data_IF_501945683484
#
_entry.id   IF_501945683484
#
_cell.length_a   1.000
_cell.length_b   1.000
_cell.length_c   1.000
_cell.angle_alpha   90.00
_cell.angle_beta   90.00
_cell.angle_gamma   90.00
#
_symmetry.space_group_name_H-M   'P 1'
#
loop_
_entity.id
_entity.type
_entity.pdbx_description
1 polymer ?
#
# COMPACT_ATOMS: atom_id res chain seq x y z
N UNK A 1 15.06 22.88 -9.19
CA UNK A 1 15.95 22.06 -9.69
C UNK A 1 14.72 21.13 -10.44
N UNK A 2 13.58 20.67 -10.01
CA UNK A 2 12.81 19.83 -11.16
C UNK A 2 13.27 18.55 -11.26
N UNK A 3 13.94 17.97 -9.94
CA UNK A 3 14.25 16.36 -10.47
C UNK A 3 13.31 15.56 -9.28
N UNK A 4 13.54 14.62 -10.30
CA UNK A 4 12.20 13.53 -11.02
C UNK A 4 12.47 12.68 -9.51
N UNK A 5 11.53 11.94 -8.60
CA UNK A 5 12.31 11.29 -7.58
C UNK A 5 11.10 9.89 -7.19
N UNK A 6 9.90 10.05 -7.56
CA UNK A 6 9.01 8.78 -7.13
C UNK A 6 7.74 8.30 -8.58
N UNK A 7 8.18 7.44 -9.51
CA UNK A 7 7.57 6.89 -10.55
C UNK A 7 6.89 5.84 -10.17
N UNK A 8 5.60 5.63 -10.20
CA UNK A 8 4.49 4.32 -10.39
C UNK A 8 4.21 3.88 -11.31
N UNK A 9 4.01 4.87 -12.62
CA UNK A 9 4.13 4.31 -13.97
C UNK A 9 4.96 3.69 -14.83
N UNK A 10 6.12 3.85 -14.21
CA UNK A 10 7.26 2.86 -14.89
C UNK A 10 7.46 1.76 -13.81
N UNK A 11 6.54 1.68 -12.77
CA UNK A 11 6.75 0.33 -12.36
C UNK A 11 5.04 -0.70 -12.61
N UNK A 12 4.58 -0.01 -13.32
CA UNK A 12 3.55 -0.40 -14.33
C UNK A 12 2.05 -1.09 -13.11
N UNK A 13 2.16 -0.48 -11.82
CA UNK A 13 1.63 -1.16 -10.69
C UNK A 13 0.95 0.44 -10.19
N UNK A 14 -0.59 0.91 -9.67
CA UNK A 14 -0.86 1.75 -9.35
C UNK A 14 -0.63 1.85 -7.92
N UNK A 15 0.07 3.05 -7.38
CA UNK A 15 0.28 3.35 -5.84
C UNK A 15 -1.21 3.27 -4.91
N UNK A 16 -1.33 2.25 -3.97
CA UNK A 16 -2.56 1.82 -2.95
C UNK A 16 -2.21 2.41 -1.70
N UNK A 17 -2.99 2.99 -1.03
CA UNK A 17 -3.25 3.74 0.18
C UNK A 17 -4.67 3.80 0.62
N UNK A 18 -4.32 3.88 2.14
CA UNK A 18 -5.67 4.27 2.58
C UNK A 18 -5.27 5.75 3.43
N UNK A 19 -6.54 6.71 2.72
CA UNK A 19 -6.42 7.78 2.82
C UNK A 19 -6.74 8.51 4.49
N UNK A 20 -6.60 9.05 5.00
CA UNK A 20 -6.35 9.61 6.22
C UNK A 20 -5.99 9.03 7.06
N UNK A 21 -5.35 8.46 7.02
CA UNK A 21 -4.45 7.56 8.19
C UNK A 21 -3.00 7.78 8.20
N UNK A 22 -2.53 8.96 7.69
CA UNK A 22 -1.14 9.32 7.72
C UNK A 22 -0.10 8.37 6.66
N UNK A 23 -0.82 7.21 5.95
CA UNK A 23 -0.05 6.55 5.43
C UNK A 23 1.41 7.42 4.27
N UNK A 24 0.82 8.66 3.67
CA UNK A 24 0.82 8.76 3.15
C UNK A 24 1.71 10.23 3.48
N UNK A 25 2.46 11.76 2.98
CA UNK A 25 2.28 12.83 3.24
C UNK A 25 1.12 13.62 3.20
N UNK A 26 1.31 14.50 4.31
CA UNK A 26 -0.32 15.29 4.24
C UNK A 26 -0.87 15.79 3.40
N UNK A 27 -0.04 16.22 2.07
CA UNK A 27 -0.61 17.11 1.05
C UNK A 27 -1.07 15.88 0.02
N UNK A 28 -0.82 14.60 0.08
CA UNK A 28 -1.29 13.69 -0.57
C UNK A 28 -3.09 13.27 0.02
N UNK A 29 -2.47 12.84 1.57
CA UNK A 29 -3.98 12.82 2.25
C UNK A 29 -4.91 13.65 1.77
N UNK A 30 -4.63 15.13 1.89
CA UNK A 30 -5.16 16.23 1.63
C UNK A 30 -5.64 16.15 0.11
N UNK A 31 -4.92 16.60 -0.69
CA UNK A 31 -4.65 16.94 -1.87
C UNK A 31 -5.40 15.99 -2.45
N UNK A 32 -5.52 14.02 -2.20
CA UNK A 32 -6.24 13.32 -3.01
C UNK A 32 -7.65 13.35 -2.84
N UNK A 33 -8.26 13.88 -1.77
CA UNK A 33 -9.99 14.11 -1.48
C UNK A 33 -10.41 15.53 -2.10
N UNK A 34 -9.57 15.80 -2.60
CA UNK A 34 -10.62 17.11 -3.41
C UNK A 34 -10.35 16.80 -4.81
N UNK A 35 -9.68 15.98 -5.28
CA UNK A 35 -10.04 15.06 -6.60
C UNK A 35 -11.34 14.02 -6.96
N UNK A 36 -11.37 13.91 -8.32
CA UNK A 36 -12.72 13.31 -8.86
C UNK A 36 -11.81 11.88 -9.22
N UNK A 37 -12.25 10.72 -9.34
CA UNK A 37 -12.08 9.49 -9.79
C UNK A 37 -12.30 9.80 -11.26
N UNK A 38 -10.86 8.96 -11.62
CA UNK A 38 -10.71 9.28 -13.45
C UNK A 38 -9.54 11.13 -13.30
N UNK A 39 -9.81 11.63 -12.65
CA UNK A 39 -9.11 13.36 -12.68
C UNK A 39 -7.21 12.61 -12.33
N UNK A 40 -6.83 13.55 -13.35
CA UNK A 40 -5.24 13.71 -13.38
C UNK A 40 -5.11 15.59 -12.97
N UNK A 41 -4.34 15.40 -12.07
CA UNK A 41 -3.92 16.84 -11.46
C UNK A 41 -2.62 16.77 -11.14
N UNK A 42 -1.74 18.16 -11.09
CA UNK A 42 -0.60 18.51 -10.28
C UNK A 42 -0.39 18.97 -9.15
N UNK A 43 -0.09 18.26 -8.19
CA UNK A 43 -0.20 18.40 -6.74
C UNK A 43 0.83 19.36 -6.06
N UNK A 44 1.04 20.47 -5.62
CA UNK A 44 2.08 21.28 -5.60
C UNK A 44 2.16 21.17 -3.70
N UNK A 45 2.73 20.57 -3.18
CA UNK A 45 3.25 20.32 -1.55
C UNK A 45 4.43 21.06 -1.45
N UNK A 46 3.91 21.97 -0.26
CA UNK A 46 5.10 23.00 0.37
C UNK A 46 5.71 22.11 1.74
N UNK A 47 6.84 21.94 1.63
CA UNK A 47 7.42 21.62 2.74
C UNK A 47 7.12 20.78 3.74
N UNK A 48 6.25 21.83 4.58
CA UNK A 48 5.24 21.47 5.82
C UNK A 48 4.34 20.09 5.35
N UNK A 49 4.05 20.04 4.51
CA UNK A 49 3.03 19.34 3.86
C UNK A 49 3.48 17.82 3.54
N UNK A 50 4.70 18.28 3.32
CA UNK A 50 5.33 17.04 2.29
C UNK A 50 6.33 16.35 3.48
N UNK A 51 7.60 16.18 3.79
CA UNK A 51 8.99 15.79 4.15
C UNK A 51 9.56 16.61 5.10
N UNK A 52 8.96 18.21 5.68
CA UNK A 52 9.55 19.23 6.42
C UNK A 52 11.33 19.14 6.53
N UNK A 53 11.81 19.57 7.28
CA UNK A 53 12.80 19.51 7.78
C UNK A 53 13.85 18.26 7.69
N UNK A 54 13.17 17.26 7.96
CA UNK A 54 13.52 15.73 7.89
C UNK A 54 14.06 15.63 6.52
N UNK A 55 13.67 15.98 5.39
CA UNK A 55 13.12 15.05 3.95
C UNK A 55 13.40 13.85 3.96
N UNK A 56 13.75 13.27 3.22
CA UNK A 56 13.60 11.91 2.70
C UNK A 56 14.75 11.26 2.25
N UNK A 57 15.83 10.61 3.35
CA UNK A 57 17.14 10.24 3.32
C UNK A 57 17.84 11.19 1.88
N UNK A 58 18.58 10.93 0.90
CA UNK A 58 19.69 11.21 -0.10
C UNK A 58 18.53 12.01 -1.24
N UNK A 59 17.02 11.53 -1.25
CA UNK A 59 16.39 11.83 -2.51
C UNK A 59 15.33 12.83 -2.05
N UNK A 60 15.17 13.34 -1.07
CA UNK A 60 14.39 14.71 -0.65
C UNK A 60 15.31 15.70 0.46
N UNK A 61 15.54 16.40 -0.48
CA UNK A 61 16.69 17.68 0.69
C UNK A 61 15.56 17.92 1.71
N UNK A 62 16.56 18.04 3.19
CA UNK A 62 15.04 18.95 4.22
C UNK A 62 14.41 20.20 3.31
N UNK A 63 13.21 20.54 3.81
CA UNK A 63 12.65 22.13 3.17
C UNK A 63 12.28 21.97 2.18
N UNK A 64 12.53 20.75 1.18
CA UNK A 64 11.98 20.79 -0.26
C UNK A 64 10.46 20.92 -0.23
N UNK A 65 9.85 21.94 -1.76
CA UNK A 65 8.49 21.63 -1.93
C UNK A 65 8.90 20.36 -3.10
N UNK A 66 7.28 20.26 -3.12
CA UNK A 66 7.59 18.77 -3.72
C UNK A 66 6.36 19.41 -4.97
N UNK A 67 6.48 19.22 -6.20
CA UNK A 67 5.17 18.65 -7.54
C UNK A 67 5.10 17.52 -7.76
N UNK A 68 3.79 16.68 -7.78
CA UNK A 68 3.60 15.36 -8.18
C UNK A 68 2.41 15.25 -8.88
N UNK A 69 2.94 14.78 -10.31
CA UNK A 69 1.93 14.74 -11.12
C UNK A 69 0.88 13.25 -10.87
N UNK A 70 -0.49 13.03 -10.66
CA UNK A 70 -0.84 12.02 -9.85
C UNK A 70 -1.94 11.98 -11.07
N UNK A 71 -3.06 11.01 -10.63
CA UNK A 71 -3.76 10.07 -11.66
C UNK A 71 -4.99 9.63 -10.55
N UNK A 72 -6.25 10.13 -10.53
CA UNK A 72 -6.86 8.99 -9.28
C UNK A 72 -7.66 8.44 -9.85
N UNK A 73 -7.33 7.05 -10.05
CA UNK A 73 -7.65 5.95 -10.64
C UNK A 73 -9.24 5.70 -10.32
N UNK A 74 -9.37 4.95 -8.64
CA UNK A 74 -10.59 4.60 -8.16
C UNK A 74 -10.16 4.92 -6.80
N UNK A 75 -11.54 4.68 -6.23
CA UNK A 75 -11.51 3.94 -4.58
C UNK A 75 -11.94 2.83 -4.33
N UNK A 76 -11.58 1.80 -3.20
CA UNK A 76 -11.84 0.40 -3.46
C UNK A 76 -12.91 0.46 -1.93
N UNK A 77 -13.86 0.11 -1.66
CA UNK A 77 -14.29 -0.24 -0.16
C UNK A 77 -13.42 -0.99 0.50
N UNK A 78 -13.42 -0.52 1.37
CA UNK A 78 -12.71 -1.52 2.91
C UNK A 78 -13.10 -2.89 3.18
N UNK A 79 -14.36 -2.75 3.08
CA UNK A 79 -15.22 -4.78 2.72
C UNK A 79 -14.33 -5.45 1.68
N UNK A 80 -14.24 -4.93 0.35
CA UNK A 80 -14.07 -5.44 -0.60
C UNK A 80 -12.09 -6.17 -0.57
N UNK A 81 -11.67 -4.68 -0.16
CA UNK A 81 -9.93 -5.23 0.35
C UNK A 81 -9.64 -6.16 0.95
N UNK A 82 -11.16 -6.72 2.07
CA UNK A 82 -10.36 -7.27 2.89
C UNK A 82 -11.03 -8.97 2.39
N UNK A 83 -11.81 -8.86 1.50
CA UNK A 83 -12.21 -10.14 0.73
C UNK A 83 -11.18 -10.63 0.21
N UNK A 84 -10.93 -9.60 -0.73
CA UNK A 84 -9.93 -9.90 -1.83
C UNK A 84 -8.38 -10.40 -1.58
N UNK A 85 -7.98 -9.69 -0.07
CA UNK A 85 -6.86 -10.60 0.51
C UNK A 85 -6.85 -11.49 0.90
N UNK A 86 -8.11 -11.54 1.90
CA UNK A 86 -8.31 -13.18 2.38
C UNK A 86 -8.52 -14.40 1.76
N UNK A 87 -9.42 -13.83 0.14
CA UNK A 87 -9.24 -15.17 -0.54
C UNK A 87 -7.95 -15.36 -1.38
N UNK A 88 -7.26 -14.29 -1.71
CA UNK A 88 -6.19 -14.62 -2.25
C UNK A 88 -4.97 -15.40 -1.49
N UNK A 89 -5.33 -15.76 -0.09
CA UNK A 89 -4.34 -16.35 0.74
C UNK A 89 -5.23 -17.77 1.27
N UNK A 90 -6.14 -17.42 0.68
CA UNK A 90 -7.05 -19.49 1.45
C UNK A 90 -6.13 -19.97 0.95
N UNK A 91 -5.85 -20.30 -0.91
CA UNK A 91 -4.91 -21.41 -0.86
C UNK A 91 -3.81 -21.93 -0.01
N UNK A 92 -3.24 -20.91 0.63
CA UNK A 92 -2.66 -21.26 1.27
C UNK A 92 -2.43 -21.27 2.76
N UNK A 93 -3.68 -21.06 3.12
CA UNK A 93 -3.89 -21.54 5.03
C UNK A 93 -4.89 -22.85 4.75
N UNK A 94 -5.84 -22.97 3.64
CA UNK A 94 -5.61 -24.16 3.53
C UNK A 94 -4.49 -25.18 3.15
N UNK A 95 -3.69 -25.32 2.13
CA UNK A 95 -2.60 -25.80 2.35
C UNK A 95 -1.81 -26.02 3.76
N UNK A 96 -1.70 -24.90 4.45
CA UNK A 96 -0.77 -24.83 5.95
C UNK A 96 -1.87 -25.99 6.52
N UNK A 97 -3.23 -25.74 7.20
CA UNK A 97 -4.45 -26.66 7.36
C UNK A 97 -4.32 -27.79 7.20
N UNK A 98 -4.35 -28.52 6.26
CA UNK A 98 -3.84 -29.55 5.34
C UNK A 98 -2.71 -30.50 5.78
N UNK A 99 -1.53 -29.71 5.60
CA UNK A 99 0.17 -29.98 6.44
C UNK A 99 -0.40 -30.23 7.94
N UNK A 100 -0.76 -29.63 8.71
CA UNK A 100 -1.09 -29.73 10.29
C UNK A 100 -2.24 -30.46 10.44
N UNK A 101 -3.28 -30.79 9.60
CA UNK A 101 -4.15 -32.00 9.71
C UNK A 101 -3.26 -33.39 9.31
N UNK A 102 -2.21 -33.05 8.96
CA UNK A 102 -1.36 -34.39 8.30
C UNK A 102 -0.51 -34.71 8.92
N UNK A 103 -0.05 -33.85 9.71
CA UNK A 103 1.39 -33.66 10.85
C UNK A 103 0.57 -34.37 12.35
N UNK A 104 -0.97 -34.28 12.64
CA UNK A 104 -1.60 -34.66 13.49
C UNK A 104 -2.30 -35.66 13.36
N UNK A 105 -2.76 -36.54 12.41
CA UNK A 105 -2.58 -37.44 11.74
C UNK A 105 -1.40 -38.73 12.10
N UNK A 106 -0.40 -38.04 11.70
CA UNK A 106 0.66 -38.94 11.31
C UNK A 106 0.91 -39.07 12.64
N UNK A 107 0.83 -38.52 13.86
CA UNK A 107 1.88 -38.43 15.07
C UNK A 107 0.26 -39.63 15.77
N UNK A 108 -0.66 -39.22 15.87
CA UNK A 108 -1.64 -40.07 16.41
C UNK A 108 -1.64 -41.42 15.56
N UNK A 109 -1.14 -41.79 14.61
CA UNK A 109 -1.18 -43.25 14.03
C UNK A 109 0.11 -43.88 14.55
N UNK A 110 0.88 -43.21 14.84
CA UNK A 110 2.63 -44.08 15.81
C UNK A 110 2.40 -44.20 17.22
N UNK A 111 1.25 -43.45 17.83
CA UNK A 111 0.21 -44.05 18.68
C UNK A 111 -0.58 -45.11 19.12
N UNK A 112 -1.32 -45.48 18.22
CA UNK A 112 -1.80 -46.64 18.16
C UNK A 112 -1.36 -47.88 17.56
N UNK A 113 -0.20 -47.99 17.35
CA UNK A 113 0.68 -49.30 16.84
C UNK A 113 1.87 -49.72 17.87
N UNK A 114 1.99 -49.11 19.02
CA UNK A 114 2.21 -49.46 20.47
C UNK A 114 1.48 -50.25 21.40
#
# INVERSE_FOLDING_TARGET
DGKKFAWSRDKGKPFKFTIGHGQVIRGWDEGIMKMSVGQRAKLKVTADYGYGARGAGFVIPPNADLVFDVEFLRIVPTGESIKSDFLSKLPFLLAYIAVVLWILKYVRSDEQEL
#
